data_IF_933214150670
#
_entry.id   IF_933214150670
#
_cell.length_a   1.000
_cell.length_b   1.000
_cell.length_c   1.000
_cell.angle_alpha   90.00
_cell.angle_beta   90.00
_cell.angle_gamma   90.00
#
_symmetry.space_group_name_H-M   'P 1'
#
loop_
_entity.id
_entity.type
_entity.pdbx_description
1 polymer ?
#
# COMPACT_ATOMS: atom_id res chain seq x y z
N UNK A 1 -16.93 -13.89 39.48
CA UNK A 1 -15.38 -14.00 39.65
C UNK A 1 -14.85 -13.68 38.32
N UNK A 2 -13.38 -13.26 38.62
CA UNK A 2 -12.79 -13.10 37.14
C UNK A 2 -12.32 -14.59 36.67
N UNK A 3 -11.95 -14.94 35.53
CA UNK A 3 -10.93 -16.53 35.49
C UNK A 3 -9.66 -16.46 36.43
N UNK A 4 -8.86 -15.29 36.06
CA UNK A 4 -7.50 -14.82 36.92
C UNK A 4 -8.03 -14.67 38.46
N UNK A 5 -9.22 -14.07 39.07
CA UNK A 5 -9.05 -14.35 40.66
C UNK A 5 -8.90 -16.08 40.78
N UNK A 6 -10.16 -16.81 40.14
CA UNK A 6 -10.34 -18.31 40.26
C UNK A 6 -8.86 -19.30 40.21
N UNK A 7 -7.72 -18.71 39.23
CA UNK A 7 -6.60 -19.04 38.99
C UNK A 7 -5.68 -18.96 40.16
N UNK A 8 -5.97 -17.21 40.75
CA UNK A 8 -5.24 -16.70 41.98
C UNK A 8 -5.65 -17.92 43.53
N UNK A 9 -7.16 -18.13 43.53
CA UNK A 9 -7.34 -18.91 44.57
C UNK A 9 -7.16 -20.95 44.51
N UNK A 10 -6.73 -21.10 43.43
CA UNK A 10 -6.52 -22.27 43.18
C UNK A 10 -4.70 -22.76 43.59
N UNK A 11 -4.12 -21.82 43.47
CA UNK A 11 -2.85 -21.69 43.20
C UNK A 11 -2.12 -21.73 44.70
N UNK A 12 -2.45 -20.58 45.14
CA UNK A 12 -2.12 -19.59 46.09
C UNK A 12 -3.29 -20.61 47.69
N UNK A 13 -4.09 -20.90 48.05
CA UNK A 13 -5.11 -21.48 48.65
C UNK A 13 -5.53 -20.16 49.32
N UNK A 14 -5.86 -18.90 48.72
CA UNK A 14 -6.10 -17.88 49.82
C UNK A 14 -7.68 -18.18 50.40
N UNK A 15 -8.30 -18.98 50.57
CA UNK A 15 -9.43 -19.65 51.24
C UNK A 15 -8.74 -20.53 52.52
N UNK A 16 -7.67 -20.70 52.32
CA UNK A 16 -7.05 -21.43 53.59
C UNK A 16 -6.32 -20.67 54.28
N UNK A 17 -6.34 -19.37 54.78
CA UNK A 17 -5.80 -18.74 55.91
C UNK A 17 -5.72 -19.20 57.39
N UNK A 18 -5.01 -18.40 58.37
CA UNK A 18 -4.54 -18.51 59.21
C UNK A 18 -5.10 -18.56 60.30
N UNK A 19 -6.59 -17.22 60.05
CA UNK A 19 -7.70 -16.96 60.68
C UNK A 19 -8.49 -17.78 60.29
N UNK A 20 -8.62 -19.21 59.81
CA UNK A 20 -9.71 -19.95 59.69
C UNK A 20 -9.28 -21.22 60.77
N UNK A 21 -10.44 -21.63 61.53
CA UNK A 21 -10.21 -22.41 62.82
C UNK A 21 -9.44 -23.70 61.56
N UNK A 22 -10.29 -24.11 60.45
CA UNK A 22 -10.08 -25.44 59.19
C UNK A 22 -8.51 -25.20 59.07
N UNK A 23 -7.56 -24.38 59.29
CA UNK A 23 -6.09 -23.76 58.74
C UNK A 23 -5.32 -25.25 58.25
N UNK A 24 -4.94 -25.46 57.16
CA UNK A 24 -3.76 -26.49 57.07
C UNK A 24 -2.64 -25.89 56.48
N UNK A 25 -1.56 -26.37 57.51
CA UNK A 25 -0.40 -26.23 56.88
C UNK A 25 -0.12 -26.54 55.52
N UNK A 26 -0.09 -25.50 54.43
CA UNK A 26 0.85 -25.81 53.44
C UNK A 26 1.81 -25.01 52.76
N UNK A 27 2.25 -25.65 51.74
CA UNK A 27 3.36 -24.88 51.27
C UNK A 27 3.62 -23.10 50.70
N UNK A 28 2.86 -22.47 50.91
CA UNK A 28 2.59 -21.15 50.44
C UNK A 28 2.38 -20.13 51.72
N UNK A 29 3.51 -19.47 51.75
CA UNK A 29 4.08 -18.27 52.74
C UNK A 29 2.53 -17.50 52.93
N UNK A 30 2.26 -17.32 54.27
CA UNK A 30 1.51 -16.28 55.25
C UNK A 30 1.10 -15.45 54.25
N UNK A 31 2.09 -14.85 54.15
CA UNK A 31 2.32 -13.39 53.92
C UNK A 31 1.84 -13.22 52.25
N UNK A 32 2.24 -14.16 51.36
CA UNK A 32 1.65 -14.43 49.68
C UNK A 32 0.14 -14.31 49.99
N UNK A 33 -0.45 -15.33 50.61
CA UNK A 33 -1.84 -15.00 50.94
C UNK A 33 -2.50 -13.98 51.24
N UNK A 34 -1.87 -13.15 51.94
CA UNK A 34 -2.37 -11.78 52.29
C UNK A 34 -2.25 -11.12 51.09
N UNK A 35 -1.30 -10.73 50.77
CA UNK A 35 -1.21 -10.33 49.35
C UNK A 35 -2.02 -9.95 48.21
N UNK A 36 -2.11 -11.51 47.85
CA UNK A 36 -3.22 -11.58 46.99
C UNK A 36 -4.40 -11.62 47.18
N UNK A 37 -4.93 -11.96 48.72
CA UNK A 37 -6.20 -11.58 48.87
C UNK A 37 -6.97 -9.94 48.74
N UNK A 38 -5.55 -9.30 49.27
CA UNK A 38 -5.56 -7.94 49.27
C UNK A 38 -5.92 -7.64 47.35
N UNK A 39 -5.25 -8.09 46.73
CA UNK A 39 -5.49 -8.07 45.33
C UNK A 39 -7.10 -8.28 45.00
N UNK A 40 -7.57 -9.39 45.60
CA UNK A 40 -9.06 -10.46 45.38
C UNK A 40 -9.93 -9.45 45.58
N UNK A 41 -9.75 -8.60 47.22
CA UNK A 41 -10.67 -8.06 48.33
C UNK A 41 -10.96 -6.68 47.20
N UNK A 42 -9.93 -6.28 46.91
CA UNK A 42 -10.58 -4.85 46.88
C UNK A 42 -10.75 -4.39 44.99
N UNK A 43 -10.73 -5.59 44.86
CA UNK A 43 -11.03 -5.31 42.75
C UNK A 43 -11.98 -6.14 42.62
N UNK A 44 -13.46 -5.83 42.49
CA UNK A 44 -14.52 -6.55 41.63
C UNK A 44 -13.85 -6.99 40.30
N UNK A 45 -12.97 -6.53 39.87
CA UNK A 45 -12.65 -6.57 38.01
C UNK A 45 -10.76 -6.41 38.20
N UNK A 46 -9.97 -7.14 37.96
CA UNK A 46 -8.79 -7.14 37.87
C UNK A 46 -8.82 -7.07 36.21
N UNK A 47 -8.29 -5.39 36.23
CA UNK A 47 -8.10 -4.98 34.98
C UNK A 47 -6.18 -5.38 34.65
N UNK A 48 -5.97 -5.06 33.24
CA UNK A 48 -4.47 -5.26 33.13
C UNK A 48 -3.34 -4.40 34.35
N UNK A 49 -3.97 -2.85 34.38
CA UNK A 49 -3.27 -1.91 35.15
C UNK A 49 -3.43 -1.98 36.58
N UNK A 50 -5.05 -2.46 37.26
CA UNK A 50 -4.57 -2.87 38.69
C UNK A 50 -3.77 -4.17 38.35
N UNK A 51 -3.36 -5.01 38.10
CA UNK A 51 -2.58 -6.29 37.92
C UNK A 51 -1.14 -5.98 38.31
N UNK A 52 -1.08 -5.07 37.24
CA UNK A 52 0.65 -4.66 37.43
C UNK A 52 1.05 -3.55 37.89
N UNK A 53 0.25 -2.65 38.83
CA UNK A 53 0.00 -1.59 39.41
C UNK A 53 0.34 -2.42 40.76
N UNK A 54 -0.59 -3.50 41.39
CA UNK A 54 -0.38 -4.51 41.94
C UNK A 54 0.97 -5.06 42.41
N UNK A 55 1.42 -5.83 41.42
CA UNK A 55 3.01 -6.13 41.42
C UNK A 55 3.42 -5.38 41.54
N UNK A 56 4.04 -3.54 41.59
CA UNK A 56 5.07 -2.94 41.63
C UNK A 56 4.60 -2.47 43.22
N UNK A 57 3.28 -2.36 43.85
CA UNK A 57 3.45 -1.60 45.32
C UNK A 57 3.91 -2.98 45.63
N UNK A 58 3.62 -4.05 45.77
CA UNK A 58 3.92 -5.55 46.43
C UNK A 58 5.03 -5.34 46.76
N UNK A 59 6.24 -5.22 45.07
CA UNK A 59 7.59 -5.66 45.59
C UNK A 59 8.20 -4.05 45.65
N UNK A 60 7.31 -3.23 46.26
CA UNK A 60 8.15 -2.21 46.91
C UNK A 60 7.69 -2.09 48.08
N UNK A 61 7.41 -3.05 48.49
CA UNK A 61 6.12 -2.79 50.46
C UNK A 61 7.79 -3.33 51.09
N UNK A 62 7.76 -2.73 52.48
CA UNK A 62 8.91 -2.29 53.60
C UNK A 62 8.69 -4.05 53.94
N UNK A 63 7.78 -4.59 53.75
CA UNK A 63 7.11 -6.30 54.45
C UNK A 63 7.95 -7.41 53.21
N UNK A 64 8.23 -6.91 52.36
CA UNK A 64 8.74 -7.82 51.58
C UNK A 64 10.51 -7.80 51.58
N UNK A 65 10.60 -8.39 52.14
CA UNK A 65 12.30 -8.89 52.20
C UNK A 65 12.77 -10.06 50.80
N UNK A 66 13.94 -9.73 50.71
CA UNK A 66 14.84 -10.32 49.45
C UNK A 66 14.09 -11.75 48.94
N UNK A 67 14.47 -12.50 50.53
CA UNK A 67 13.60 -14.05 50.22
C UNK A 67 12.53 -14.29 49.55
N UNK A 68 11.52 -13.50 50.43
CA UNK A 68 10.19 -13.69 50.07
C UNK A 68 9.59 -12.90 48.53
N UNK A 69 10.51 -12.10 47.95
CA UNK A 69 10.25 -11.47 46.23
C UNK A 69 10.34 -12.14 45.64
N UNK A 70 11.42 -12.98 45.91
CA UNK A 70 12.05 -14.50 44.13
C UNK A 70 10.98 -15.11 44.76
N UNK A 71 10.02 -15.60 45.71
CA UNK A 71 8.63 -16.20 45.64
C UNK A 71 8.04 -15.74 45.48
N UNK A 72 7.25 -14.94 45.75
CA UNK A 72 6.09 -13.87 44.89
C UNK A 72 6.24 -13.52 43.94
N UNK A 73 7.07 -13.32 43.40
CA UNK A 73 7.55 -13.03 41.95
C UNK A 73 7.45 -14.24 40.97
N UNK A 74 7.95 -15.68 41.82
CA UNK A 74 7.26 -17.04 41.35
C UNK A 74 5.71 -17.47 41.12
N UNK A 75 5.39 -17.01 42.28
CA UNK A 75 3.94 -17.59 42.16
C UNK A 75 2.88 -16.59 41.10
N UNK A 76 3.27 -15.16 40.98
CA UNK A 76 2.63 -14.47 40.23
C UNK A 76 3.04 -14.65 38.49
N UNK A 77 4.28 -14.83 38.27
CA UNK A 77 4.71 -15.29 37.17
C UNK A 77 3.84 -16.93 37.01
N UNK A 78 3.41 -17.80 37.58
CA UNK A 78 3.02 -19.49 37.59
C UNK A 78 0.92 -18.96 37.75
N UNK A 79 0.52 -17.78 38.21
CA UNK A 79 -0.93 -17.70 38.06
C UNK A 79 -0.60 -17.01 36.33
N UNK A 80 0.08 -15.70 36.18
CA UNK A 80 0.08 -15.33 34.70
C UNK A 80 0.30 -16.17 33.54
N UNK A 81 1.09 -17.19 33.61
CA UNK A 81 1.85 -17.98 32.75
C UNK A 81 -0.17 -19.54 32.72
N UNK A 82 -0.40 -19.77 33.64
CA UNK A 82 -1.70 -21.01 33.67
C UNK A 82 -2.58 -19.55 32.88
N UNK A 83 -3.03 -18.24 33.76
CA UNK A 83 -3.77 -17.54 32.74
C UNK A 83 -3.87 -17.56 30.84
N UNK A 84 -2.49 -17.01 30.96
CA UNK A 84 -2.21 -17.11 29.48
C UNK A 84 -2.19 -18.37 28.71
N UNK A 85 -1.95 -19.71 29.12
CA UNK A 85 -1.97 -20.92 28.54
C UNK A 85 -3.52 -21.18 28.26
N UNK A 86 -4.58 -20.72 28.94
CA UNK A 86 -5.92 -20.69 29.32
C UNK A 86 -6.68 -20.07 27.98
N UNK A 87 -5.92 -18.57 28.26
CA UNK A 87 -6.62 -17.49 27.09
C UNK A 87 -6.07 -18.35 25.79
N UNK A 88 -5.18 -18.91 25.55
CA UNK A 88 -4.13 -19.57 24.38
C UNK A 88 -5.33 -20.58 23.60
N UNK A 89 -5.54 -21.72 24.78
CA UNK A 89 -6.23 -22.73 24.73
C UNK A 89 -8.01 -22.37 23.98
N UNK A 90 -8.31 -21.02 24.91
CA UNK A 90 -9.48 -20.63 24.17
C UNK A 90 -9.72 -20.10 23.02
N UNK A 91 -8.57 -18.93 22.73
CA UNK A 91 -7.93 -18.66 21.28
C UNK A 91 -8.05 -19.67 20.69
N UNK A 92 -7.69 -20.88 20.07
CA UNK A 92 -7.23 -21.86 19.62
C UNK A 92 -8.91 -22.63 19.31
N UNK A 93 -9.49 -22.84 20.37
CA UNK A 93 -10.79 -23.09 20.41
C UNK A 93 -11.83 -22.70 19.59
N UNK A 94 -11.79 -21.19 19.57
CA UNK A 94 -12.97 -20.27 18.78
C UNK A 94 -11.94 -20.40 17.27
N UNK A 95 -10.87 -20.07 16.95
CA UNK A 95 -10.40 -20.60 15.90
C UNK A 95 -11.22 -21.84 15.04
N UNK A 96 -10.97 -22.87 15.86
CA UNK A 96 -11.50 -23.95 15.49
C UNK A 96 -12.83 -23.96 14.92
N UNK A 97 -13.45 -23.43 15.70
CA UNK A 97 -15.04 -23.07 15.55
C UNK A 97 -15.60 -22.31 14.68
N UNK A 98 -15.00 -21.03 14.47
CA UNK A 98 -15.48 -20.05 14.09
C UNK A 98 -15.47 -20.92 12.80
N UNK A 99 -16.78 -19.94 11.79
CA UNK A 99 -17.33 -20.43 10.92
C UNK A 99 -16.79 -19.56 9.56
N UNK A 100 -16.41 -20.17 8.06
CA UNK A 100 -15.61 -19.69 6.81
C UNK A 100 -16.81 -18.70 6.62
N UNK A 101 -16.87 -17.84 6.66
CA UNK A 101 -17.89 -16.98 5.91
C UNK A 101 -17.97 -16.09 4.62
N UNK A 102 -16.39 -16.28 4.24
CA UNK A 102 -15.83 -15.74 2.81
C UNK A 102 -14.82 -17.03 2.58
N UNK A 103 -14.73 -17.32 1.02
CA UNK A 103 -14.45 -18.49 0.75
C UNK A 103 -13.79 -18.32 -0.65
N UNK A 104 -14.54 -16.70 -1.05
CA UNK A 104 -14.25 -16.59 -2.58
C UNK A 104 -13.70 -15.43 -2.99
N UNK A 105 -12.72 -15.09 -3.77
CA UNK A 105 -11.78 -13.84 -3.55
C UNK A 105 -13.11 -12.91 -4.63
N UNK A 106 -12.77 -11.67 -4.98
CA UNK A 106 -13.19 -10.76 -5.75
C UNK A 106 -13.48 -11.09 -7.01
N UNK A 107 -12.71 -11.76 -7.83
CA UNK A 107 -13.24 -12.32 -8.98
C UNK A 107 -13.99 -13.72 -9.24
N UNK A 108 -14.26 -13.93 -7.82
CA UNK A 108 -15.15 -15.15 -7.40
C UNK A 108 -14.47 -16.27 -8.02
N UNK A 109 -13.01 -16.57 -7.73
CA UNK A 109 -12.00 -17.61 -7.58
C UNK A 109 -12.08 -18.27 -6.17
N UNK A 110 -12.21 -19.43 -6.24
CA UNK A 110 -12.44 -20.35 -4.71
C UNK A 110 -11.39 -20.09 -4.05
N UNK A 111 -11.14 -19.79 -3.45
CA UNK A 111 -9.75 -20.00 -2.19
C UNK A 111 -9.97 -20.88 -1.19
N UNK A 112 -9.14 -22.08 -1.16
CA UNK A 112 -8.83 -22.91 0.23
C UNK A 112 -8.02 -21.91 1.16
N UNK A 113 -8.13 -22.71 2.13
CA UNK A 113 -6.82 -21.92 3.72
C UNK A 113 -5.64 -22.80 3.20
N UNK A 114 -5.49 -23.58 2.42
CA UNK A 114 -3.74 -24.64 2.15
C UNK A 114 -3.21 -23.84 1.34
N UNK A 115 -3.56 -22.68 0.38
CA UNK A 115 -3.20 -22.32 -0.66
C UNK A 115 -1.87 -21.56 -0.42
N UNK A 116 -1.04 -21.73 -1.31
CA UNK A 116 0.16 -20.89 -0.95
C UNK A 116 -0.44 -19.49 -1.03
N UNK A 117 0.32 -18.44 -0.34
CA UNK A 117 -0.62 -16.88 0.06
C UNK A 117 -2.17 -16.28 0.53
N UNK A 118 -2.34 -17.22 1.07
CA UNK A 118 -3.29 -16.92 1.21
C UNK A 118 -3.47 -17.06 2.96
N UNK A 119 -4.40 -15.69 3.33
CA UNK A 119 -4.26 -15.46 4.87
C UNK A 119 -5.76 -15.75 5.32
N UNK A 120 -5.93 -16.89 6.45
CA UNK A 120 -7.17 -16.68 7.26
C UNK A 120 -7.19 -15.83 8.42
N UNK A 121 -7.82 -14.62 7.88
CA UNK A 121 -8.22 -13.76 9.31
C UNK A 121 -9.46 -14.39 9.97
N UNK A 122 -9.60 -14.53 11.51
CA UNK A 122 -10.17 -14.45 12.22
C UNK A 122 -10.81 -13.03 12.70
N UNK A 123 -11.51 -12.72 12.38
CA UNK A 123 -12.36 -11.60 12.51
C UNK A 123 -13.70 -11.41 13.31
N UNK A 124 -14.50 -10.98 14.85
CA UNK A 124 -15.53 -11.03 15.03
C UNK A 124 -15.74 -12.34 14.86
N UNK A 125 -15.37 -13.12 15.21
CA UNK A 125 -15.64 -14.86 15.65
C UNK A 125 -16.25 -15.40 13.82
N UNK A 126 -15.76 -14.87 13.04
CA UNK A 126 -16.04 -15.47 11.51
C UNK A 126 -14.58 -15.37 11.03
N UNK A 127 -14.23 -16.31 9.61
CA UNK A 127 -13.36 -16.32 9.51
C UNK A 127 -13.48 -16.29 7.88
N UNK A 128 -12.41 -14.94 7.20
CA UNK A 128 -12.54 -14.09 6.09
C UNK A 128 -10.88 -14.74 5.46
N UNK A 129 -10.89 -15.86 4.47
CA UNK A 129 -10.00 -16.32 3.67
C UNK A 129 -9.35 -15.21 2.53
N UNK A 130 -8.34 -14.39 2.37
CA UNK A 130 -7.84 -13.39 1.61
C UNK A 130 -6.46 -13.87 1.20
N UNK A 131 -6.44 -13.95 -0.60
CA UNK A 131 -5.35 -13.63 -1.09
C UNK A 131 -4.49 -12.35 -0.55
N UNK A 132 -2.94 -12.78 -1.00
CA UNK A 132 -2.34 -11.95 -0.38
C UNK A 132 -2.34 -10.31 -0.97
N UNK A 133 -2.15 -10.59 -2.20
CA UNK A 133 -2.41 -9.02 -3.03
C UNK A 133 -3.65 -8.44 -2.21
N UNK A 134 -4.71 -9.10 -2.51
CA UNK A 134 -5.81 -8.22 -2.52
C UNK A 134 -6.00 -7.53 -0.69
N UNK A 135 -5.12 -8.55 0.03
CA UNK A 135 -4.95 -7.47 1.32
C UNK A 135 -3.53 -6.39 1.59
N UNK A 136 -3.02 -6.41 0.63
CA UNK A 136 -1.92 -5.55 0.53
C UNK A 136 -2.18 -4.43 -0.65
N UNK A 137 -3.20 -4.62 -1.36
CA UNK A 137 -4.18 -3.84 -2.07
C UNK A 137 -4.97 -2.73 -0.75
N UNK A 138 -5.83 -4.08 -0.11
CA UNK A 138 -6.95 -2.87 0.92
C UNK A 138 -5.88 -1.97 1.60
N UNK A 139 -4.75 -2.37 2.37
CA UNK A 139 -3.81 -1.76 3.11
C UNK A 139 -3.11 -0.98 2.00
N UNK A 140 -2.57 -0.80 1.26
CA UNK A 140 -2.24 0.06 0.55
C UNK A 140 -3.09 1.67 0.65
N UNK A 141 -4.24 1.13 0.04
CA UNK A 141 -5.52 1.93 -0.47
C UNK A 141 -6.03 2.81 0.71
N UNK A 142 -5.63 2.22 1.45
CA UNK A 142 -5.99 2.87 3.41
C UNK A 142 -5.04 3.55 3.67
N UNK A 143 -3.58 3.16 3.60
CA UNK A 143 -2.58 3.81 3.69
C UNK A 143 -2.07 5.20 3.11
N UNK A 144 -2.51 5.12 1.54
CA UNK A 144 -1.64 6.18 0.69
C UNK A 144 -3.20 6.96 0.38
N UNK A 145 -4.26 7.10 1.38
CA UNK A 145 -5.49 7.70 1.03
C UNK A 145 -4.88 9.25 0.95
N UNK A 146 -5.36 10.25 0.50
CA UNK A 146 -5.13 11.43 0.13
C UNK A 146 -6.16 11.95 -0.40
N UNK A 147 -6.09 13.50 -0.13
CA UNK A 147 -7.14 14.52 -1.18
C UNK A 147 -6.32 15.96 -1.12
N UNK A 148 -6.11 16.11 -2.82
CA UNK A 148 -5.61 17.02 -3.07
C UNK A 148 -3.84 17.08 -2.99
N UNK A 149 -3.15 15.77 -2.76
CA UNK A 149 -2.29 15.82 -2.21
C UNK A 149 -1.50 15.31 -0.70
N UNK A 150 -2.44 16.46 -0.24
CA UNK A 150 -2.21 15.97 1.39
C UNK A 150 -3.08 14.56 1.57
N UNK A 151 -1.79 13.94 2.31
CA UNK A 151 -1.75 12.88 2.61
C UNK A 151 -2.63 12.20 4.02
N UNK A 152 -3.87 11.79 3.96
CA UNK A 152 -4.61 11.12 4.98
C UNK A 152 -4.51 10.30 5.45
N UNK A 153 -3.89 8.97 5.92
CA UNK A 153 -3.92 7.83 6.02
C UNK A 153 -4.90 6.85 6.94
N UNK A 154 -6.23 6.64 6.59
CA UNK A 154 -7.07 6.04 7.47
C UNK A 154 -7.13 4.43 7.71
N UNK A 155 -7.15 4.20 8.55
CA UNK A 155 -7.97 2.84 9.15
C UNK A 155 -7.38 1.79 8.67
N UNK A 156 -7.03 0.63 8.65
CA UNK A 156 -7.57 -0.15 7.80
C UNK A 156 -8.37 -1.01 7.94
N UNK A 157 -9.36 -1.47 7.09
CA UNK A 157 -10.87 -2.13 7.40
C UNK A 157 -10.80 -3.46 6.88
N UNK A 158 -11.82 -4.56 6.92
CA UNK A 158 -12.22 -5.28 6.38
C UNK A 158 -13.18 -5.05 5.29
N UNK A 159 -13.28 -5.47 4.17
CA UNK A 159 -14.10 -5.08 3.35
C UNK A 159 -15.17 -5.59 3.47
N UNK A 160 -15.49 -6.36 4.19
CA UNK A 160 -16.37 -7.08 4.03
C UNK A 160 -17.76 -6.79 5.19
N UNK A 161 -16.68 -6.39 6.48
CA UNK A 161 -17.95 -5.44 7.48
C UNK A 161 -17.16 -4.93 7.71
N UNK A 162 -16.40 -3.60 7.20
CA UNK A 162 -16.12 -2.47 7.11
C UNK A 162 -15.75 -1.60 8.72
N UNK A 163 -15.06 -2.82 9.11
CA UNK A 163 -14.61 -2.76 10.54
C UNK A 163 -13.03 -2.51 10.69
N UNK A 164 -12.36 -1.81 11.47
CA UNK A 164 -11.29 -1.43 11.61
C UNK A 164 -10.43 -2.81 11.83
N UNK A 165 -9.25 -3.12 11.43
CA UNK A 165 -8.13 -4.09 11.93
C UNK A 165 -7.76 -3.89 13.30
N UNK A 166 -7.64 -4.76 14.53
CA UNK A 166 -7.07 -4.37 15.47
C UNK A 166 -5.63 -4.80 15.25
N UNK A 167 -5.02 -4.06 16.22
CA UNK A 167 -2.94 -3.99 16.23
C UNK A 167 -2.87 -5.42 16.38
N UNK A 168 -3.35 -6.46 17.29
CA UNK A 168 -3.27 -8.12 16.92
C UNK A 168 -3.39 -8.61 15.49
N UNK A 169 -4.58 -8.25 14.98
CA UNK A 169 -4.50 -8.97 13.31
C UNK A 169 -3.11 -8.02 12.45
N UNK A 170 -3.46 -6.72 12.63
CA UNK A 170 -2.10 -6.01 11.67
C UNK A 170 -1.05 -6.81 12.55
N UNK A 171 0.05 -7.17 13.45
CA UNK A 171 0.70 -8.07 13.40
C UNK A 171 1.09 -9.03 13.07
N UNK A 172 0.05 -9.75 13.04
CA UNK A 172 -0.43 -11.25 12.44
C UNK A 172 -0.28 -11.18 10.66
N UNK A 173 -0.48 -10.03 10.15
CA UNK A 173 -0.77 -9.92 8.70
C UNK A 173 0.54 -9.11 8.74
N UNK A 174 1.10 -9.15 9.17
CA UNK A 174 2.72 -8.59 9.36
C UNK A 174 3.78 -9.70 9.16
N UNK A 175 3.34 -10.41 10.41
CA UNK A 175 4.39 -11.78 10.09
C UNK A 175 4.01 -12.65 8.97
N UNK A 176 2.86 -12.81 8.57
CA UNK A 176 2.46 -13.41 7.85
C UNK A 176 2.89 -13.33 6.35
N UNK A 177 3.12 -11.67 5.89
CA UNK A 177 3.81 -10.98 4.86
C UNK A 177 5.19 -10.99 4.83
N UNK A 178 6.02 -11.05 5.76
CA UNK A 178 7.11 -11.24 6.25
C UNK A 178 8.08 -12.41 5.93
N UNK A 179 7.10 -13.60 6.66
CA UNK A 179 7.70 -15.03 6.44
C UNK A 179 6.80 -16.18 5.99
N UNK A 180 6.11 -15.87 5.44
CA UNK A 180 5.46 -16.82 4.64
C UNK A 180 5.15 -16.25 3.12
N UNK A 181 5.51 -15.41 2.91
CA UNK A 181 5.39 -14.42 1.18
C UNK A 181 6.74 -14.02 0.78
N UNK A 182 6.73 -13.78 -0.47
CA UNK A 182 7.84 -12.83 -1.12
C UNK A 182 7.60 -11.33 -1.26
N UNK A 183 6.62 -10.85 -1.09
CA UNK A 183 6.10 -9.91 -0.54
C UNK A 183 6.66 -8.69 0.02
N UNK A 184 7.12 -7.21 -0.41
CA UNK A 184 7.22 -6.52 0.33
C UNK A 184 6.65 -5.44 0.23
N UNK A 185 5.38 -4.87 1.18
CA UNK A 185 4.92 -3.37 1.12
C UNK A 185 5.15 -2.94 1.91
N UNK A 186 6.01 -1.46 1.36
CA UNK A 186 6.79 -0.98 1.92
C UNK A 186 5.73 0.44 2.74
N UNK A 187 5.15 0.92 2.46
CA UNK A 187 4.01 1.14 3.16
C UNK A 187 3.39 0.75 4.63
N UNK A 188 3.17 -0.53 4.55
CA UNK A 188 2.77 -1.65 5.23
C UNK A 188 4.31 -2.12 6.78
N UNK A 189 4.96 -2.10 5.69
CA UNK A 189 6.43 -2.27 7.04
C UNK A 189 6.39 -0.73 7.24
N UNK A 190 6.31 0.29 6.90
CA UNK A 190 6.62 1.90 7.51
C UNK A 190 5.93 1.96 8.66
N UNK A 191 4.23 1.30 8.34
CA UNK A 191 3.31 1.34 9.05
C UNK A 191 3.62 0.53 10.25
N UNK A 192 4.10 -0.33 9.81
CA UNK A 192 4.38 -1.51 11.12
C UNK A 192 6.01 -0.80 12.06
N UNK A 193 6.43 -0.32 11.76
CA UNK A 193 7.55 0.38 11.94
C UNK A 193 7.51 1.83 13.17
N UNK A 194 5.81 2.40 12.92
CA UNK A 194 5.37 3.22 14.07
C UNK A 194 4.53 2.35 14.51
N UNK A 195 4.54 1.37 14.92
CA UNK A 195 3.49 0.43 16.10
C UNK A 195 1.97 0.58 15.72
N UNK A 196 1.97 0.95 14.59
CA UNK A 196 0.81 0.84 13.38
C UNK A 196 -0.22 2.11 14.27
N UNK A 197 0.59 3.15 14.10
CA UNK A 197 -0.06 4.66 14.89
C UNK A 197 0.06 5.05 13.60
N UNK A 198 -1.36 5.79 13.22
CA UNK A 198 -1.57 6.42 11.97
C UNK A 198 -0.95 8.09 11.76
N UNK A 199 -1.16 8.98 13.03
CA UNK A 199 -0.84 9.86 13.27
C UNK A 199 0.85 9.94 13.00
N UNK A 200 1.54 8.78 13.67
CA UNK A 200 3.13 9.06 13.57
C UNK A 200 3.59 8.99 12.19
N UNK A 201 2.79 7.58 11.64
CA UNK A 201 3.31 7.04 10.01
C UNK A 201 3.06 8.09 9.04
N UNK A 202 1.52 8.59 9.37
CA UNK A 202 1.75 10.36 8.20
C UNK A 202 2.83 11.16 8.36
N UNK A 203 2.98 11.55 9.38
CA UNK A 203 4.01 12.30 9.90
C UNK A 203 5.06 12.15 9.41
N UNK A 204 5.66 10.94 9.56
CA UNK A 204 7.31 10.04 9.31
C UNK A 204 7.97 10.38 7.80
N UNK A 205 5.86 9.74 7.32
CA UNK A 205 6.23 9.32 5.66
C UNK A 205 5.82 10.12 4.71
N UNK A 206 5.05 11.47 5.26
CA UNK A 206 4.78 12.51 4.37
C UNK A 206 4.79 12.98 2.63
N UNK A 207 6.69 12.79 3.06
CA UNK A 207 7.03 12.96 1.51
C UNK A 207 6.89 11.69 0.48
N UNK A 208 6.92 10.67 1.05
CA UNK A 208 6.90 9.51 0.23
C UNK A 208 5.68 9.37 -0.32
N UNK A 209 4.79 9.77 0.51
CA UNK A 209 3.20 9.74 0.28
C UNK A 209 3.15 10.20 -0.46
N UNK A 210 3.52 11.73 -0.33
CA UNK A 210 2.81 12.57 -1.55
C UNK A 210 3.89 12.07 -2.89
N UNK A 211 4.80 11.70 -2.54
CA UNK A 211 5.35 11.44 -3.84
C UNK A 211 4.79 10.45 -4.61
N UNK A 212 4.16 9.24 -3.81
CA UNK A 212 3.47 8.08 -4.75
C UNK A 212 2.01 8.68 -5.02
N UNK A 213 1.48 9.63 -4.64
CA UNK A 213 0.38 10.10 -4.74
C UNK A 213 0.31 11.03 -5.85
N UNK A 214 1.32 11.59 -6.14
CA UNK A 214 1.50 12.63 -7.47
C UNK A 214 1.65 11.34 -8.54
N UNK A 215 2.20 10.12 -8.35
CA UNK A 215 2.63 9.49 -9.63
C UNK A 215 1.01 8.61 -9.50
N UNK A 216 0.58 8.43 -8.80
CA UNK A 216 -1.32 7.95 -8.89
C UNK A 216 -1.93 8.72 -9.56
N UNK A 217 -1.99 10.27 -9.14
CA UNK A 217 -2.54 10.99 -9.90
C UNK A 217 -2.48 10.94 -11.80
N UNK A 218 -1.16 10.97 -12.04
CA UNK A 218 -0.89 10.93 -13.15
C UNK A 218 -1.55 9.68 -13.92
N UNK A 219 -0.79 8.57 -13.63
CA UNK A 219 -1.13 7.35 -14.35
C UNK A 219 -2.89 6.83 -14.10
N UNK A 220 -3.72 6.54 -12.73
CA UNK A 220 -4.56 6.75 -12.51
C UNK A 220 -6.01 7.29 -12.64
N UNK A 221 -5.62 8.59 -12.61
CA UNK A 221 -6.40 9.66 -13.14
C UNK A 221 -7.68 9.70 -14.21
N UNK A 222 -8.42 10.18 -14.45
CA UNK A 222 -9.32 10.04 -16.22
C UNK A 222 -8.50 11.02 -16.93
N UNK A 223 -9.27 10.78 -17.89
CA UNK A 223 -8.70 11.31 -19.17
C UNK A 223 -9.02 12.84 -19.13
N UNK A 224 -9.89 13.33 -18.62
CA UNK A 224 -10.88 14.80 -18.37
C UNK A 224 -10.16 15.34 -17.19
N UNK A 225 -9.69 14.89 -16.43
CA UNK A 225 -8.41 15.44 -14.92
C UNK A 225 -7.36 15.28 -16.13
N UNK A 226 -6.83 14.68 -16.34
CA UNK A 226 -5.31 14.75 -16.78
C UNK A 226 -5.31 15.92 -18.39
N UNK A 227 -6.62 15.87 -18.90
CA UNK A 227 -6.45 17.13 -20.14
C UNK A 227 -6.70 18.55 -19.38
N UNK A 228 -7.15 18.49 -18.46
CA UNK A 228 -7.23 19.71 -17.63
C UNK A 228 -5.87 20.32 -17.78
N UNK A 229 -5.28 19.28 -16.63
CA UNK A 229 -3.86 19.64 -15.80
C UNK A 229 -2.49 19.72 -17.48
N UNK A 230 -3.08 19.20 -18.29
CA UNK A 230 -1.80 19.33 -19.52
C UNK A 230 -1.88 20.48 -20.03
N UNK A 231 -3.31 21.36 -20.17
CA UNK A 231 -3.97 22.78 -20.92
C UNK A 231 -3.18 23.79 -19.51
N UNK A 232 -3.18 23.29 -18.40
CA UNK A 232 -2.47 24.29 -17.29
C UNK A 232 -1.69 24.12 -17.12
N UNK A 233 -0.63 23.35 -17.33
CA UNK A 233 0.95 23.22 -17.65
C UNK A 233 1.52 24.07 -18.84
N UNK A 234 1.05 23.53 -20.25
CA UNK A 234 0.96 24.62 -21.42
C UNK A 234 0.68 25.72 -21.35
N UNK A 235 -0.50 26.43 -20.53
CA UNK A 235 -0.55 28.19 -20.78
C UNK A 235 0.22 28.33 -19.45
N UNK A 236 0.79 28.24 -18.30
CA UNK A 236 1.85 28.32 -17.64
C UNK A 236 3.23 28.07 -18.38
N UNK A 237 3.67 27.29 -19.07
CA UNK A 237 5.07 27.65 -19.78
C UNK A 237 4.33 28.41 -20.75
N UNK A 238 3.69 28.67 -21.71
CA UNK A 238 3.83 30.09 -22.97
C UNK A 238 3.85 30.94 -21.90
N UNK A 239 2.57 31.51 -21.29
CA UNK A 239 2.58 32.54 -19.73
C UNK A 239 4.29 33.26 -19.86
N UNK A 240 4.95 31.83 -19.25
CA UNK A 240 6.84 32.20 -18.71
C UNK A 240 7.37 32.72 -19.70
N UNK A 241 7.00 32.59 -20.75
CA UNK A 241 7.75 33.16 -22.06
C UNK A 241 7.30 33.63 -22.97
N UNK A 242 6.23 34.59 -22.62
CA UNK A 242 5.52 35.38 -23.70
C UNK A 242 6.08 36.45 -23.57
N UNK A 243 6.75 36.98 -22.66
CA UNK A 243 7.84 38.37 -22.57
C UNK A 243 9.05 38.03 -23.12
N UNK A 244 9.65 36.88 -23.17
CA UNK A 244 11.11 36.68 -23.73
C UNK A 244 11.52 37.22 -24.90
N UNK A 245 12.69 37.17 -25.14
CA UNK A 245 13.50 37.31 -26.36
C UNK A 245 13.24 36.15 -27.50
N UNK A 246 13.22 34.82 -27.15
CA UNK A 246 12.77 33.80 -27.60
C UNK A 246 11.34 33.70 -27.00
N UNK A 247 10.19 33.81 -28.24
CA UNK A 247 8.57 33.12 -27.95
C UNK A 247 8.18 31.71 -28.19
N UNK A 248 9.13 31.15 -26.63
CA UNK A 248 7.91 29.41 -26.87
C UNK A 248 6.53 29.31 -26.56
N UNK A 249 5.51 28.90 -27.89
CA UNK A 249 4.58 29.16 -27.41
C UNK A 249 3.84 27.84 -27.91
N UNK A 250 3.45 26.85 -27.20
CA UNK A 250 2.86 25.13 -27.99
C UNK A 250 0.95 25.50 -27.45
N UNK A 251 0.88 25.72 -28.30
CA UNK A 251 -0.70 25.91 -28.83
C UNK A 251 -1.21 24.82 -29.53
N UNK A 252 -2.18 24.06 -29.22
CA UNK A 252 -3.31 22.48 -29.60
C UNK A 252 -4.30 22.80 -29.84
N UNK A 253 -4.82 22.39 -30.69
CA UNK A 253 -5.68 22.70 -30.95
C UNK A 253 -7.32 21.93 -30.21
N UNK A 254 -8.49 22.25 -29.82
CA UNK A 254 -9.12 21.99 -28.72
C UNK A 254 -9.81 20.40 -29.08
N UNK A 255 -9.88 20.54 -30.52
CA UNK A 255 -10.22 19.24 -31.02
C UNK A 255 -9.47 18.22 -31.25
N UNK A 256 -7.82 18.28 -30.65
CA UNK A 256 -6.95 17.19 -31.36
C UNK A 256 -7.33 15.82 -30.13
N UNK A 257 -6.67 14.75 -30.71
CA UNK A 257 -7.08 13.73 -30.04
C UNK A 257 -6.73 13.48 -28.81
N UNK A 258 -7.44 13.24 -27.57
CA UNK A 258 -7.55 13.58 -26.20
C UNK A 258 -6.15 12.06 -25.81
N UNK A 259 -6.18 11.01 -26.11
CA UNK A 259 -5.45 9.56 -26.21
C UNK A 259 -4.05 10.29 -26.73
N UNK A 260 -3.92 10.41 -27.43
CA UNK A 260 -2.52 10.98 -28.29
C UNK A 260 -2.28 12.30 -27.29
N UNK A 261 -2.85 12.92 -27.36
CA UNK A 261 -2.33 14.03 -26.26
C UNK A 261 -1.69 13.65 -24.70
N UNK A 262 -2.46 12.95 -24.00
CA UNK A 262 -2.36 12.31 -22.54
C UNK A 262 -1.23 11.50 -23.35
N UNK A 263 -1.05 10.69 -24.37
CA UNK A 263 0.04 9.52 -24.11
C UNK A 263 1.22 10.29 -24.19
N UNK A 264 1.31 11.83 -25.64
CA UNK A 264 2.44 12.16 -25.37
C UNK A 264 2.79 12.87 -24.42
N UNK A 265 2.00 13.54 -23.38
CA UNK A 265 2.48 14.77 -22.50
C UNK A 265 2.29 14.16 -21.05
N UNK A 266 1.82 12.78 -20.58
CA UNK A 266 2.03 12.28 -19.95
C UNK A 266 3.17 11.95 -19.19
N UNK A 267 4.65 11.82 -19.74
CA UNK A 267 5.63 11.99 -18.81
C UNK A 267 6.22 13.60 -18.80
N UNK A 268 5.99 14.38 -19.33
CA UNK A 268 5.89 15.77 -18.86
C UNK A 268 5.02 16.28 -17.64
N UNK A 269 3.56 15.91 -17.89
CA UNK A 269 2.71 16.41 -16.74
C UNK A 269 3.23 15.48 -15.50
N UNK A 270 3.98 14.87 -15.39
CA UNK A 270 4.50 13.88 -14.56
C UNK A 270 5.46 14.92 -13.48
N UNK A 271 6.33 15.46 -14.49
CA UNK A 271 7.53 16.62 -14.65
C UNK A 271 6.59 17.89 -13.86
N UNK A 272 5.43 17.76 -14.19
CA UNK A 272 5.14 19.60 -13.81
C UNK A 272 4.12 19.00 -12.79
N UNK A 273 3.76 17.99 -12.51
CA UNK A 273 3.07 17.67 -10.88
C UNK A 273 4.09 17.78 -9.34
N UNK A 274 5.24 17.42 -10.13
CA UNK A 274 6.23 17.23 -9.05
C UNK A 274 7.32 18.81 -8.77
N UNK A 275 6.98 19.38 -9.81
CA UNK A 275 7.96 20.47 -9.72
C UNK A 275 6.95 21.50 -8.74
N UNK A 276 5.33 21.39 -9.28
CA UNK A 276 4.68 21.98 -7.99
C UNK A 276 4.66 21.82 -6.72
N UNK A 277 4.07 20.25 -6.51
CA UNK A 277 3.34 19.33 -5.78
C UNK A 277 4.63 18.66 -4.54
N UNK A 278 6.00 18.54 -4.99
CA UNK A 278 6.73 17.75 -4.39
C UNK A 278 7.01 18.25 -2.95
N UNK A 279 7.46 17.49 -1.70
CA UNK A 279 7.78 18.51 -0.77
C UNK A 279 9.50 18.78 -0.79
N UNK A 280 10.13 17.86 -1.54
CA UNK A 280 11.26 17.60 -1.42
C UNK A 280 11.95 19.10 -2.33
N UNK A 281 12.52 19.74 -2.16
CA UNK A 281 13.24 21.01 -2.88
C UNK A 281 13.73 20.74 -4.22
N UNK A 282 15.04 20.02 -3.79
CA UNK A 282 15.99 19.38 -5.16
C UNK A 282 14.86 18.54 -5.91
N UNK A 283 13.97 17.66 -5.46
CA UNK A 283 12.85 17.62 -6.75
C UNK A 283 12.43 18.16 -7.93
N UNK A 284 11.88 19.43 -6.91
CA UNK A 284 10.85 20.32 -7.55
C UNK A 284 11.91 21.35 -8.68
N UNK A 285 13.16 21.69 -8.05
CA UNK A 285 13.84 22.49 -8.81
C UNK A 285 14.61 21.42 -9.98
N UNK A 286 14.73 20.47 -9.49
CA UNK A 286 15.16 19.35 -11.03
C UNK A 286 14.16 19.13 -12.33
N UNK A 287 12.56 18.53 -11.49
CA UNK A 287 11.84 18.44 -12.11
C UNK A 287 11.39 19.60 -13.00
N UNK A 288 11.64 21.18 -12.40
CA UNK A 288 11.25 22.56 -13.64
C UNK A 288 12.22 22.37 -13.94
N UNK A 289 13.39 22.37 -13.95
CA UNK A 289 14.42 22.61 -14.99
C UNK A 289 14.75 21.54 -16.20
N UNK A 290 14.12 20.43 -15.81
CA UNK A 290 14.06 19.58 -17.06
C UNK A 290 12.68 19.29 -17.58
N UNK A 291 11.54 20.16 -16.74
CA UNK A 291 10.41 20.12 -17.92
C UNK A 291 10.76 21.53 -18.61
N UNK A 292 10.93 22.11 -18.38
CA UNK A 292 11.37 23.66 -19.13
C UNK A 292 12.00 23.40 -20.47
N UNK A 293 13.36 22.62 -20.11
CA UNK A 293 13.87 22.36 -21.25
C UNK A 293 13.53 21.17 -21.90
N UNK A 294 13.44 20.46 -21.68
CA UNK A 294 12.28 19.41 -22.73
C UNK A 294 11.02 19.82 -23.34
N UNK A 295 10.43 20.88 -22.73
CA UNK A 295 9.45 21.38 -23.55
C UNK A 295 10.01 22.13 -24.95
N UNK A 296 10.77 23.31 -24.48
CA UNK A 296 11.47 23.53 -25.45
C UNK A 296 11.66 23.23 -26.15
N UNK A 297 12.82 22.10 -26.18
CA UNK A 297 13.04 21.25 -27.20
C UNK A 297 12.08 20.62 -28.22
N UNK A 298 11.11 20.26 -27.28
CA UNK A 298 9.43 19.79 -27.84
C UNK A 298 9.26 21.02 -29.10
N UNK A 299 9.13 22.20 -28.18
CA UNK A 299 8.45 23.17 -29.23
C UNK A 299 9.61 23.28 -30.52
N UNK A 300 10.61 23.56 -30.59
CA UNK A 300 11.93 23.46 -31.15
C UNK A 300 11.55 22.29 -32.33
N UNK A 301 11.51 21.17 -31.83
CA UNK A 301 11.34 20.07 -32.90
C UNK A 301 10.10 20.70 -33.49
N UNK A 302 8.95 20.74 -33.45
CA UNK A 302 7.69 20.99 -33.81
C UNK A 302 6.73 22.13 -33.67
N UNK A 303 7.29 23.19 -33.96
CA UNK A 303 6.11 24.22 -33.52
C UNK A 303 4.81 24.11 -33.88
N UNK A 304 4.62 23.62 -34.84
CA UNK A 304 2.85 23.53 -35.32
C UNK A 304 2.35 21.93 -34.97
N UNK A 305 2.88 21.59 -33.50
CA UNK A 305 2.38 20.52 -33.20
C UNK A 305 0.71 20.73 -32.41
N UNK A 306 -0.05 19.76 -32.97
CA UNK A 306 -1.49 19.62 -32.62
C UNK A 306 -2.36 20.82 -33.66
N UNK A 307 -2.06 21.32 -34.45
CA UNK A 307 -2.45 22.31 -35.20
C UNK A 307 -3.29 21.25 -36.19
N UNK A 308 -4.58 21.92 -36.76
CA UNK A 308 -5.59 21.21 -37.53
C UNK A 308 -4.70 21.39 -39.03
N UNK A 309 -4.41 20.32 -39.89
CA UNK A 309 -4.21 20.49 -41.32
C UNK A 309 -5.27 19.97 -41.94
N UNK A 310 -5.47 20.63 -43.41
CA UNK A 310 -6.87 20.29 -43.87
C UNK A 310 -5.90 19.82 -45.25
N UNK A 311 -6.09 18.57 -45.66
CA UNK A 311 -5.91 18.00 -47.27
C UNK A 311 -7.24 17.80 -47.66
N UNK A 312 -6.81 18.75 -49.04
CA UNK A 312 -7.64 18.39 -49.92
C UNK A 312 -7.82 17.36 -50.85
N UNK A 313 -8.14 17.02 -51.09
CA UNK A 313 -8.79 15.68 -51.62
C UNK A 313 -9.01 15.81 -53.33
N UNK A 314 -8.23 15.66 -54.17
CA UNK A 314 -8.84 15.93 -55.69
C UNK A 314 -8.81 14.53 -56.11
N UNK A 315 -9.83 14.83 -57.18
CA UNK A 315 -10.30 13.74 -58.22
C UNK A 315 -10.52 13.98 -59.42
N UNK A 316 -9.98 13.32 -60.64
CA UNK A 316 -9.98 13.97 -61.73
C UNK A 316 -11.52 13.21 -62.32
N UNK A 317 -12.14 14.12 -63.51
CA UNK A 317 -13.11 14.00 -63.72
C UNK A 317 -12.33 13.73 -65.25
N UNK A 318 -13.70 12.82 -66.14
CA UNK A 318 -13.12 12.26 -67.51
C UNK A 318 -12.42 12.85 -68.82
N UNK A 319 -12.18 14.12 -68.18
CA UNK A 319 -11.69 15.04 -69.32
C UNK A 319 -10.34 16.02 -68.85
N UNK A 320 -9.79 15.28 -67.59
CA UNK A 320 -8.71 15.71 -66.53
C UNK A 320 -8.86 16.57 -65.98
N UNK A 321 -10.09 17.53 -65.57
CA UNK A 321 -10.04 18.28 -64.81
C UNK A 321 -10.01 18.11 -63.46
N UNK A 322 -8.95 18.99 -62.71
CA UNK A 322 -9.15 18.30 -61.11
C UNK A 322 -10.77 18.83 -60.94
N UNK A 323 -11.50 17.97 -59.69
CA UNK A 323 -12.60 18.30 -58.80
C UNK A 323 -12.08 18.20 -57.93
N UNK A 324 -12.50 18.90 -56.68
CA UNK A 324 -12.11 18.39 -55.25
C UNK A 324 -13.45 17.64 -54.74
N UNK A 325 -12.90 16.56 -54.04
CA UNK A 325 -13.85 15.89 -53.83
C UNK A 325 -14.30 15.09 -52.45
N UNK A 326 -13.32 15.85 -51.30
CA UNK A 326 -13.39 16.05 -49.69
C UNK A 326 -12.41 16.85 -49.59
N UNK A 327 -12.45 16.87 -48.07
CA UNK A 327 -11.71 17.35 -46.89
C UNK A 327 -11.06 16.60 -46.11
N UNK A 328 -9.32 16.08 -45.85
CA UNK A 328 -9.38 15.48 -44.42
C UNK A 328 -8.87 16.35 -43.57
N UNK A 329 -9.12 15.86 -42.58
CA UNK A 329 -8.98 16.56 -41.17
C UNK A 329 -7.67 15.93 -40.43
N UNK A 330 -5.99 16.17 -40.68
CA UNK A 330 -5.30 15.31 -40.36
C UNK A 330 -4.50 16.53 -38.80
N UNK A 331 -3.89 15.91 -38.45
CA UNK A 331 -3.67 16.69 -36.71
C UNK A 331 -1.97 16.52 -37.49
N UNK A 332 -1.34 17.44 -36.99
CA UNK A 332 0.34 17.27 -36.70
C UNK A 332 0.70 16.38 -35.50
N UNK A 333 0.87 15.47 -35.20
CA UNK A 333 1.72 14.45 -34.31
C UNK A 333 2.29 14.28 -33.72
N UNK A 334 3.62 14.85 -34.91
CA UNK A 334 4.76 14.64 -35.13
C UNK A 334 5.70 15.41 -33.46
N UNK A 335 6.20 14.53 -32.75
CA UNK A 335 6.98 14.97 -31.47
C UNK A 335 8.38 14.27 -31.20
N UNK A 336 9.15 15.11 -30.58
CA UNK A 336 10.42 14.31 -30.73
C UNK A 336 9.85 13.22 -29.06
N UNK A 337 10.60 11.97 -29.12
CA UNK A 337 10.70 11.15 -27.49
C UNK A 337 11.29 11.72 -26.45
N UNK A 338 10.07 11.31 -25.32
CA UNK A 338 10.53 11.74 -24.26
C UNK A 338 11.88 11.14 -23.72
N UNK A 339 12.40 10.19 -23.81
CA UNK A 339 13.37 9.18 -24.10
C UNK A 339 14.28 8.58 -24.67
N UNK A 340 15.70 8.78 -24.05
CA UNK A 340 16.73 8.97 -25.39
C UNK A 340 17.59 7.23 -25.28
N UNK A 341 16.39 6.13 -25.37
CA UNK A 341 16.40 4.81 -25.03
C UNK A 341 18.75 4.27 -25.44
N UNK A 342 18.89 4.93 -26.70
CA UNK A 342 20.18 4.19 -26.99
C UNK A 342 21.14 4.90 -26.20
N UNK A 343 21.02 6.06 -25.73
CA UNK A 343 21.89 6.79 -24.49
C UNK A 343 21.67 6.29 -22.94
N UNK A 344 20.78 6.18 -23.28
CA UNK A 344 20.59 5.42 -21.75
C UNK A 344 20.73 3.46 -21.28
N UNK A 345 20.65 3.21 -22.42
CA UNK A 345 21.59 1.95 -22.56
C UNK A 345 22.39 1.65 -22.81
N UNK A 346 23.31 2.56 -23.33
CA UNK A 346 25.12 2.95 -22.48
C UNK A 346 25.17 3.34 -21.84
N UNK A 347 24.74 4.06 -21.24
CA UNK A 347 24.75 4.64 -19.70
C UNK A 347 24.76 3.31 -18.34
N UNK A 348 23.90 2.84 -19.17
CA UNK A 348 23.77 1.66 -18.25
C UNK A 348 24.40 0.61 -17.25
N UNK A 349 25.14 0.17 -18.48
CA UNK A 349 25.91 -0.76 -17.76
C UNK A 349 27.37 -0.14 -16.47
N UNK A 350 27.22 1.08 -16.84
CA UNK A 350 28.23 1.99 -16.31
C UNK A 350 28.63 2.95 -15.13
N UNK A 351 26.98 3.24 -15.20
CA UNK A 351 26.98 3.90 -13.63
C UNK A 351 26.68 3.62 -12.24
N UNK A 352 26.23 2.17 -12.22
CA UNK A 352 26.50 1.46 -11.07
C UNK A 352 27.98 1.78 -10.67
N UNK A 353 28.92 1.95 -11.37
CA UNK A 353 30.62 1.82 -10.70
C UNK A 353 31.06 2.97 -10.02
N UNK A 354 30.37 3.88 -10.23
CA UNK A 354 30.82 5.71 -9.94
C UNK A 354 29.82 6.20 -9.22
N UNK A 355 29.15 7.16 -7.94
CA UNK A 355 28.46 7.90 -7.71
C UNK A 355 28.58 9.05 -8.67
N UNK A 356 28.07 9.82 -9.41
CA UNK A 356 27.70 11.22 -10.20
C UNK A 356 26.34 11.55 -10.27
N UNK A 357 26.27 12.67 -9.64
CA UNK A 357 25.58 13.72 -9.09
C UNK A 357 24.79 14.39 -10.50
N UNK A 358 25.68 13.87 -11.26
CA UNK A 358 25.52 14.51 -12.89
C UNK A 358 23.93 13.24 -13.41
N UNK A 359 24.49 11.94 -12.79
CA UNK A 359 23.74 11.24 -14.02
C UNK A 359 22.32 10.88 -12.82
N UNK A 360 22.17 11.64 -11.72
CA UNK A 360 20.97 10.95 -11.18
C UNK A 360 19.72 12.14 -11.61
N UNK A 361 20.23 13.19 -12.48
CA UNK A 361 19.21 14.29 -13.40
C UNK A 361 18.65 13.64 -14.22
N UNK A 362 18.90 12.46 -15.01
CA UNK A 362 18.51 12.04 -16.13
C UNK A 362 17.56 10.76 -15.84
N UNK A 363 17.87 9.93 -14.72
CA UNK A 363 16.95 8.86 -13.97
C UNK A 363 15.50 8.66 -13.71
N UNK A 364 15.63 9.49 -12.80
CA UNK A 364 14.42 9.67 -12.14
C UNK A 364 13.25 9.99 -12.56
N UNK A 365 12.60 10.23 -13.80
CA UNK A 365 11.85 9.84 -14.64
C UNK A 365 11.84 8.94 -15.75
N UNK A 366 12.38 7.85 -15.82
CA UNK A 366 12.57 6.97 -16.97
C UNK A 366 12.24 5.38 -16.20
N UNK A 367 12.27 5.27 -14.89
CA UNK A 367 11.75 3.98 -14.07
C UNK A 367 10.59 3.67 -14.33
N UNK A 368 9.45 4.71 -14.19
CA UNK A 368 7.92 4.82 -14.13
C UNK A 368 7.45 4.51 -15.64
N UNK A 369 7.81 4.82 -16.94
CA UNK A 369 7.54 4.47 -17.52
C UNK A 369 7.45 3.11 -18.28
N UNK A 370 8.26 2.37 -17.97
CA UNK A 370 8.06 0.97 -18.63
C UNK A 370 8.12 -0.36 -17.83
N UNK A 371 6.83 -0.01 -16.49
CA UNK A 371 6.36 -1.22 -15.61
C UNK A 371 4.75 -1.21 -16.35
N UNK A 372 4.30 -0.13 -17.69
CA UNK A 372 3.48 -0.44 -17.56
C UNK A 372 3.10 -1.20 -18.66
N UNK A 373 3.89 -1.68 -19.55
CA UNK A 373 3.96 -2.78 -21.25
C UNK A 373 3.93 -4.08 -20.11
N UNK A 374 2.95 -4.62 -19.27
CA UNK A 374 2.68 -5.89 -19.32
C UNK A 374 1.45 -6.21 -18.44
N UNK A 375 0.17 -6.44 -19.56
CA UNK A 375 -0.83 -7.68 -19.58
C UNK A 375 -2.00 -6.89 -20.55
N UNK A 376 -1.86 -7.48 -21.99
CA UNK A 376 -2.17 -7.74 -23.19
C UNK A 376 -1.68 -8.81 -24.58
N UNK A 377 -1.16 -10.01 -23.20
CA UNK A 377 -1.04 -10.58 -24.45
C UNK A 377 -1.79 -11.90 -24.57
N UNK A 378 -2.77 -11.49 -24.49
CA UNK A 378 -4.30 -12.47 -25.08
C UNK A 378 -3.75 -13.46 -25.95
N UNK A 379 -3.03 -14.81 -25.59
CA UNK A 379 -2.91 -16.01 -26.58
C UNK A 379 -4.60 -16.39 -26.68
N UNK A 380 -4.53 -16.08 -27.92
CA UNK A 380 -5.67 -16.47 -29.16
C UNK A 380 -4.39 -17.32 -30.25
N UNK A 381 -4.64 -19.00 -30.02
CA UNK A 381 -4.29 -19.06 -31.26
C UNK A 381 -3.92 -20.94 -30.77
N UNK A 382 -5.54 -21.52 -30.50
CA UNK A 382 -5.93 -23.08 -30.41
C UNK A 382 -6.84 -23.11 -31.68
N UNK A 383 -6.20 -23.33 -33.05
CA UNK A 383 -6.61 -23.92 -34.03
C UNK A 383 -6.50 -25.63 -33.41
N UNK A 384 -7.69 -25.70 -33.39
CA UNK A 384 -8.25 -27.50 -33.30
C UNK A 384 -8.28 -27.78 -34.63
N UNK A 385 -7.58 -28.36 -35.56
CA UNK A 385 -7.81 -29.31 -36.22
C UNK A 385 -8.51 -30.75 -35.86
N UNK A 386 -9.41 -30.81 -36.39
CA UNK A 386 -10.42 -32.07 -36.49
C UNK A 386 -9.98 -32.98 -37.49
N UNK A 387 -9.62 -33.93 -37.55
CA UNK A 387 -9.19 -35.06 -38.53
C UNK A 387 -9.80 -36.44 -38.45
N UNK A 388 -11.24 -36.25 -38.88
CA UNK A 388 -12.06 -37.29 -38.74
C UNK A 388 -11.33 -38.44 -40.08
N UNK A 389 -10.90 -39.85 -39.72
CA UNK A 389 -11.53 -40.98 -40.41
C UNK A 389 -11.22 -40.89 -41.81
N UNK A 390 -10.18 -42.15 -42.68
CA UNK A 390 -10.59 -42.56 -42.86
C UNK A 390 -9.64 -43.69 -43.16
N UNK A 391 -10.64 -45.64 -42.66
CA UNK A 391 -10.57 -46.64 -43.13
C UNK A 391 -10.10 -46.80 -44.52
N UNK A 392 -9.13 -47.45 -44.38
CA UNK A 392 -8.49 -48.25 -45.62
C UNK A 392 -8.34 -49.78 -45.30
N UNK A 393 -8.42 -51.05 -45.49
CA UNK A 393 -8.72 -52.19 -45.23
C UNK A 393 -8.09 -52.95 -46.78
N UNK A 394 -7.67 -53.72 -47.13
CA UNK A 394 -6.93 -54.63 -47.96
C UNK A 394 -5.68 -54.04 -48.75
N UNK A 395 -3.99 -55.04 -47.77
CA UNK A 395 -3.76 -56.20 -48.70
C UNK A 395 -2.48 -56.76 -48.15
#
# INVERSE_FOLDING_TARGET
MTTFSSIIKNIINTDNNIFLPSYKIDNVLEIHKLFFNLLLNNNDKITTTIKYHFFNNSLKNLFMKNEYREDFINYFCKVQRIYHRLNSFIAKYKYKKAKIVVNRDMCLNEININDKNVFCLLHHNSKYLFHICDLINIINTSLTNSQNFFSEPVSIKNPYNNLPFEKSILYNIYMFIKFHTFYSPDFFFKFFQCDFNLTIFGKQNEYILREYNIKNFVYKSSSNVLKMEIKSMLSQFNAKYKNSKQRYNINIDSSFPNDILIKIMKPYLLLYCTSVYSLLIHKREEATIILNKKLIDFYNFNPSFGRKKYKIEITYTNNFKKKISGKIIEYDDKHILFNDVPLENKLFLTDHLKYNEKNYIHRNYIFYNNNDDDDTSSNRDGEDEEEDEDEEEDV
#
